data_IF_583203843587
#
_entry.id   IF_583203843587
#
_cell.length_a   1.000
_cell.length_b   1.000
_cell.length_c   1.000
_cell.angle_alpha   90.00
_cell.angle_beta   90.00
_cell.angle_gamma   90.00
#
_symmetry.space_group_name_H-M   'P 1'
#
loop_
_entity.id
_entity.type
_entity.pdbx_description
1 polymer ?
#
# COMPACT_ATOMS: atom_id res chain seq x y z
N UNK A 1 -50.98 15.61 8.13
CA UNK A 1 -50.41 15.03 9.35
C UNK A 1 -48.94 14.79 9.28
N UNK A 2 -48.27 15.80 10.41
CA UNK A 2 -47.06 15.16 10.44
C UNK A 2 -46.62 14.81 11.66
N UNK A 3 -45.81 14.15 11.93
CA UNK A 3 -44.97 13.42 12.28
C UNK A 3 -43.63 12.29 12.22
N UNK A 4 -42.91 11.97 12.07
CA UNK A 4 -41.50 13.07 12.97
C UNK A 4 -39.97 12.14 12.72
N UNK A 5 -39.19 13.00 11.94
CA UNK A 5 -37.83 12.81 11.27
C UNK A 5 -36.95 12.45 12.82
N UNK A 6 -36.82 10.98 13.40
CA UNK A 6 -35.43 10.73 13.88
C UNK A 6 -33.97 11.53 13.69
N UNK A 7 -33.47 12.86 13.57
CA UNK A 7 -31.76 12.77 13.44
C UNK A 7 -30.95 12.09 14.85
N UNK A 8 -30.32 11.54 14.41
CA UNK A 8 -29.64 10.68 15.10
C UNK A 8 -28.01 11.35 15.34
N UNK A 9 -27.40 12.39 15.58
CA UNK A 9 -26.60 13.10 15.62
C UNK A 9 -25.50 12.83 16.80
N UNK A 10 -24.47 11.95 16.76
CA UNK A 10 -23.37 11.52 17.90
C UNK A 10 -21.82 11.66 17.35
N UNK A 11 -21.35 13.09 17.72
CA UNK A 11 -20.03 13.53 18.10
C UNK A 11 -18.50 12.80 17.19
N UNK A 12 -17.96 13.45 16.55
CA UNK A 12 -16.92 13.24 16.10
C UNK A 12 -15.31 13.41 17.43
N UNK A 13 -14.79 12.13 17.75
CA UNK A 13 -13.65 12.80 18.75
C UNK A 13 -12.48 12.92 17.94
N UNK A 14 -11.88 13.89 17.82
CA UNK A 14 -10.35 14.10 17.17
C UNK A 14 -9.71 14.26 18.28
N UNK A 15 -8.38 13.18 18.65
CA UNK A 15 -7.23 13.82 18.69
C UNK A 15 -5.84 13.84 18.30
N UNK A 16 -6.05 14.95 18.49
CA UNK A 16 -4.62 15.38 18.12
C UNK A 16 -3.22 15.76 18.96
N UNK A 17 -2.48 15.12 18.78
CA UNK A 17 -1.04 15.23 18.76
C UNK A 17 -0.40 14.97 20.71
N UNK A 18 0.75 14.72 19.99
CA UNK A 18 2.13 15.06 20.22
C UNK A 18 3.23 13.64 20.24
N UNK A 19 4.30 13.98 19.42
CA UNK A 19 5.34 15.70 19.64
C UNK A 19 6.51 14.89 19.92
N UNK A 20 7.23 15.11 18.92
CA UNK A 20 8.70 14.83 18.21
C UNK A 20 9.62 15.78 17.35
N UNK A 21 9.68 17.53 18.21
CA UNK A 21 10.13 18.02 17.55
C UNK A 21 11.53 17.96 18.34
N UNK A 22 12.59 17.37 16.84
CA UNK A 22 14.06 18.27 16.86
C UNK A 22 14.27 18.71 15.57
N UNK A 23 13.81 19.87 15.29
CA UNK A 23 14.70 20.92 15.35
C UNK A 23 16.18 21.54 14.37
N UNK A 24 15.88 22.97 13.90
CA UNK A 24 16.61 23.26 12.93
C UNK A 24 18.06 23.46 13.10
N UNK A 25 18.83 23.52 12.35
CA UNK A 25 19.66 24.09 12.01
C UNK A 25 20.59 24.20 10.24
N UNK A 26 20.44 24.97 8.93
CA UNK A 26 20.91 26.51 8.62
C UNK A 26 21.75 26.80 8.14
N UNK A 27 22.09 27.28 7.41
CA UNK A 27 23.25 28.04 6.56
C UNK A 27 24.77 27.16 6.02
N UNK A 28 24.93 28.24 5.25
CA UNK A 28 26.08 27.91 4.02
C UNK A 28 27.02 27.63 4.18
N UNK A 29 27.83 26.85 2.49
CA UNK A 29 29.12 27.00 2.41
C UNK A 29 30.30 27.69 2.27
N UNK A 30 31.60 27.72 2.31
CA UNK A 30 32.30 27.59 1.06
C UNK A 30 33.62 26.73 1.50
N UNK A 31 34.00 26.18 0.08
CA UNK A 31 35.61 26.09 -0.28
C UNK A 31 36.13 24.80 -0.06
N UNK A 32 36.56 24.09 -1.02
CA UNK A 32 36.95 23.86 -2.07
C UNK A 32 37.45 22.34 -2.61
N UNK A 33 37.47 22.87 -4.24
CA UNK A 33 38.37 21.36 -5.14
C UNK A 33 37.45 20.39 -5.44
N UNK A 34 37.48 20.15 -6.67
CA UNK A 34 37.93 18.95 -7.75
C UNK A 34 38.01 18.01 -7.02
N UNK A 35 37.10 17.53 -7.86
CA UNK A 35 37.83 16.03 -9.01
C UNK A 35 36.04 15.62 -9.77
N UNK A 36 36.20 15.69 -10.91
CA UNK A 36 35.35 14.73 -11.93
C UNK A 36 36.08 13.54 -11.45
N UNK A 37 34.80 12.76 -11.56
CA UNK A 37 34.69 11.31 -11.73
C UNK A 37 33.65 11.57 -12.95
N UNK A 38 34.67 11.09 -14.25
CA UNK A 38 33.91 10.43 -15.03
C UNK A 38 33.60 9.29 -14.84
N UNK A 39 32.48 8.70 -14.73
CA UNK A 39 31.77 7.55 -14.02
C UNK A 39 30.53 7.00 -15.14
N UNK A 40 31.42 6.37 -16.14
CA UNK A 40 30.53 5.49 -17.24
C UNK A 40 29.84 4.50 -16.09
N UNK A 41 29.03 5.15 -15.89
CA UNK A 41 27.82 3.76 -14.73
C UNK A 41 27.28 3.39 -15.81
N UNK A 42 27.97 1.96 -16.35
CA UNK A 42 27.49 0.71 -17.05
C UNK A 42 26.36 0.38 -15.73
N UNK A 43 24.90 0.94 -16.03
CA UNK A 43 23.97 0.42 -14.95
C UNK A 43 24.20 -1.60 -15.48
N UNK A 44 24.59 -1.80 -14.31
CA UNK A 44 24.07 -2.90 -13.74
C UNK A 44 22.71 -3.14 -13.61
N UNK A 45 21.64 -4.22 -14.07
CA UNK A 45 20.56 -4.15 -14.09
C UNK A 45 20.04 -4.10 -12.41
N UNK A 46 19.68 -2.86 -12.64
CA UNK A 46 19.39 -2.38 -11.28
C UNK A 46 18.49 -3.42 -10.16
N UNK A 47 19.06 -4.20 -9.16
CA UNK A 47 18.58 -5.20 -8.53
C UNK A 47 17.29 -4.39 -7.68
N UNK A 48 16.34 -4.84 -7.81
CA UNK A 48 14.82 -4.65 -7.56
C UNK A 48 14.87 -4.93 -6.01
N UNK A 49 14.41 -3.81 -5.38
CA UNK A 49 14.75 -3.48 -3.81
C UNK A 49 13.67 -4.43 -2.98
N UNK A 50 13.96 -4.92 -1.95
CA UNK A 50 13.32 -5.56 -1.01
C UNK A 50 11.85 -5.75 -0.62
N UNK A 51 11.63 -4.09 -0.60
CA UNK A 51 10.47 -3.55 -0.29
C UNK A 51 9.41 -3.30 -1.81
N UNK A 52 10.15 -3.51 -2.66
CA UNK A 52 9.46 -3.56 -4.34
C UNK A 52 9.24 -4.94 -4.66
N UNK A 53 10.21 -5.67 -4.33
CA UNK A 53 9.59 -7.46 -4.41
C UNK A 53 8.85 -7.70 -3.56
N UNK A 54 8.66 -7.20 -2.32
CA UNK A 54 7.59 -7.33 -1.14
C UNK A 54 6.09 -6.80 -1.88
N UNK A 55 6.29 -5.69 -2.71
CA UNK A 55 4.84 -5.07 -2.99
C UNK A 55 4.48 -5.49 -4.46
N UNK A 56 5.41 -6.26 -5.14
CA UNK A 56 4.97 -7.19 -6.67
C UNK A 56 4.23 -8.34 -6.18
N UNK A 57 4.82 -8.99 -4.77
CA UNK A 57 3.99 -9.95 -4.42
C UNK A 57 3.16 -9.49 -3.86
N UNK A 58 2.53 -9.32 -2.99
CA UNK A 58 1.36 -8.29 -2.52
C UNK A 58 0.10 -8.23 -3.83
N UNK A 59 0.93 -7.73 -4.74
CA UNK A 59 -0.54 -6.81 -6.19
C UNK A 59 -1.00 -8.24 -6.63
N UNK A 60 0.27 -9.58 -6.97
CA UNK A 60 0.53 -10.79 -7.28
C UNK A 60 -1.24 -11.37 -6.79
N UNK A 61 -1.22 -11.65 -5.62
CA UNK A 61 -1.80 -12.29 -4.49
C UNK A 61 -3.08 -11.56 -4.83
N UNK A 62 -2.98 -10.46 -4.73
CA UNK A 62 -3.82 -9.72 -4.90
C UNK A 62 -5.12 -9.99 -5.92
N UNK A 63 -4.48 -9.36 -7.44
CA UNK A 63 -4.56 -10.31 -8.65
C UNK A 63 -5.57 -11.63 -8.28
N UNK A 64 -4.08 -12.49 -8.16
CA UNK A 64 -5.11 -14.24 -7.88
C UNK A 64 -6.95 -13.76 -7.16
N UNK A 65 -6.70 -12.90 -5.71
CA UNK A 65 -7.46 -12.86 -5.06
C UNK A 65 -9.07 -12.44 -6.00
N UNK A 66 -8.38 -11.80 -6.52
CA UNK A 66 -9.73 -10.68 -7.26
C UNK A 66 -10.23 -12.15 -8.25
N UNK A 67 -9.77 -12.85 -8.93
CA UNK A 67 -9.83 -13.16 -10.08
C UNK A 67 -10.48 -14.97 -9.46
N UNK A 68 -10.56 -14.93 -8.00
CA UNK A 68 -11.35 -16.15 -7.07
C UNK A 68 -12.91 -15.83 -6.91
N UNK A 69 -13.63 -16.67 -7.67
CA UNK A 69 -15.36 -16.70 -7.43
C UNK A 69 -15.52 -17.50 -6.22
N UNK A 70 -14.84 -18.41 -5.72
CA UNK A 70 -15.24 -18.77 -4.57
C UNK A 70 -14.89 -18.73 -3.06
N UNK A 71 -14.10 -17.63 -3.30
CA UNK A 71 -13.61 -16.61 -2.00
C UNK A 71 -12.55 -18.03 -1.23
N UNK A 72 -11.55 -18.66 -1.96
CA UNK A 72 -10.54 -19.40 -1.50
C UNK A 72 -9.45 -19.42 -2.64
N UNK A 73 -8.70 -18.33 -1.75
CA UNK A 73 -7.57 -17.99 -2.77
C UNK A 73 -6.48 -19.16 -2.00
N UNK A 74 -5.95 -19.82 -3.18
CA UNK A 74 -4.68 -20.27 -3.22
C UNK A 74 -3.12 -20.35 -2.78
N UNK A 75 -2.25 -20.52 -2.13
CA UNK A 75 -1.20 -20.40 -1.64
C UNK A 75 -0.52 -20.68 -1.98
N UNK A 76 -0.65 -21.99 -3.47
CA UNK A 76 0.41 -22.85 -4.46
C UNK A 76 -0.48 -22.50 -5.71
N UNK A 77 0.35 -22.51 -6.88
CA UNK A 77 1.64 -22.43 -6.64
C UNK A 77 2.21 -20.69 -6.21
N UNK A 78 3.24 -20.34 -5.37
CA UNK A 78 4.18 -19.51 -4.81
C UNK A 78 3.73 -18.28 -6.55
N UNK A 79 3.41 -17.38 -6.29
CA UNK A 79 3.68 -15.73 -7.25
C UNK A 79 5.15 -15.98 -7.47
N UNK A 80 5.62 -15.73 -9.00
CA UNK A 80 6.75 -15.48 -9.43
C UNK A 80 7.49 -14.15 -8.95
N UNK A 81 6.43 -12.87 -8.44
CA UNK A 81 7.54 -11.88 -7.61
C UNK A 81 7.34 -12.45 -5.91
N UNK A 82 6.96 -13.32 -5.33
CA UNK A 82 7.04 -13.23 -4.52
C UNK A 82 7.98 -14.89 -4.56
N UNK A 83 8.76 -15.44 -5.58
CA UNK A 83 9.52 -16.99 -5.36
C UNK A 83 10.84 -15.89 -4.73
N UNK A 84 11.52 -16.30 -3.86
CA UNK A 84 13.05 -16.57 -2.84
C UNK A 84 12.17 -14.99 -1.59
N UNK A 85 11.16 -15.03 -1.40
CA UNK A 85 10.71 -14.27 -0.09
C UNK A 85 11.01 -15.50 0.83
N UNK A 86 11.57 -14.83 1.91
CA UNK A 86 10.88 -15.84 3.49
C UNK A 86 9.64 -16.50 3.50
N UNK A 87 9.39 -17.39 4.13
CA UNK A 87 7.70 -17.25 4.47
C UNK A 87 6.99 -16.56 5.28
N UNK A 88 7.82 -15.39 5.73
CA UNK A 88 6.74 -14.72 7.00
C UNK A 88 6.47 -13.85 5.69
N UNK A 89 7.73 -13.09 5.32
CA UNK A 89 7.41 -12.46 4.53
C UNK A 89 6.50 -12.36 3.11
N UNK A 90 6.52 -13.97 2.53
CA UNK A 90 5.21 -14.36 2.05
C UNK A 90 4.09 -14.13 2.46
N UNK A 91 3.77 -14.86 4.13
CA UNK A 91 2.29 -14.87 4.12
C UNK A 91 2.09 -13.60 4.69
N UNK A 92 2.71 -12.66 5.21
CA UNK A 92 2.61 -11.44 5.23
C UNK A 92 1.87 -10.21 4.00
N UNK A 93 2.70 -10.73 2.89
CA UNK A 93 2.25 -9.86 1.33
C UNK A 93 0.97 -10.95 1.07
N UNK A 94 0.87 -12.11 1.37
CA UNK A 94 0.16 -12.91 0.89
C UNK A 94 -1.29 -12.22 1.78
N UNK A 95 -1.53 -12.27 3.22
CA UNK A 95 -2.75 -11.84 3.42
C UNK A 95 -2.93 -10.05 3.33
N UNK A 96 -1.75 -9.27 3.16
CA UNK A 96 -2.27 -8.00 2.32
C UNK A 96 -2.98 -7.94 1.22
N UNK A 97 -2.33 -8.92 0.35
CA UNK A 97 -2.97 -9.00 -0.92
C UNK A 97 -4.65 -9.19 -0.70
N UNK A 98 -4.46 -9.99 -0.27
CA UNK A 98 -6.17 -10.69 0.10
C UNK A 98 -6.86 -9.67 0.63
N UNK A 99 -6.20 -8.34 1.85
CA UNK A 99 -7.10 -7.75 2.22
C UNK A 99 -7.34 -6.54 1.00
N UNK A 100 -6.20 -6.35 0.20
CA UNK A 100 -6.27 -5.58 -0.31
C UNK A 100 -7.68 -5.91 -1.50
N UNK A 101 -7.72 -6.89 -2.27
CA UNK A 101 -8.67 -7.55 -3.23
C UNK A 101 -9.93 -7.62 -2.85
N UNK A 102 -10.31 -7.65 -0.96
CA UNK A 102 -11.69 -7.51 -0.40
C UNK A 102 -11.76 -5.88 -0.26
N UNK A 103 -11.00 -5.34 -0.25
CA UNK A 103 -11.39 -3.89 -0.22
C UNK A 103 -11.72 -3.51 -1.72
N UNK A 104 -10.89 -3.64 -2.72
CA UNK A 104 -11.11 -3.33 -3.67
C UNK A 104 -12.60 -3.67 -4.44
N UNK A 105 -13.19 -4.62 -3.61
CA UNK A 105 -14.10 -5.43 -4.08
C UNK A 105 -15.57 -4.68 -3.44
N UNK A 106 -15.20 -4.24 -2.22
CA UNK A 106 -16.16 -3.41 -1.33
C UNK A 106 -16.61 -2.41 -1.91
N UNK A 107 -15.08 -1.38 -2.19
CA UNK A 107 -15.25 -0.13 -3.17
C UNK A 107 -16.07 -0.04 -4.24
N UNK A 108 -16.17 -1.10 -4.81
CA UNK A 108 -16.60 -1.50 -6.21
C UNK A 108 -18.12 -1.33 -5.89
N UNK A 109 -18.52 -2.13 -5.17
CA UNK A 109 -19.87 -2.44 -4.71
C UNK A 109 -20.61 -1.14 -3.98
N UNK A 110 -20.20 -0.16 -3.43
CA UNK A 110 -20.09 1.03 -2.81
C UNK A 110 -20.45 1.69 -3.72
N UNK A 111 -19.41 2.29 -4.77
CA UNK A 111 -19.67 2.53 -5.78
C UNK A 111 -20.87 2.07 -6.67
N UNK A 112 -21.50 1.09 -6.92
CA UNK A 112 -22.39 0.26 -7.53
C UNK A 112 -23.72 0.66 -7.14
N UNK A 113 -23.98 0.66 -5.84
CA UNK A 113 -24.63 1.23 -4.82
C UNK A 113 -25.58 2.82 -4.94
N UNK A 114 -24.40 3.48 -5.04
CA UNK A 114 -23.63 5.08 -5.03
C UNK A 114 -24.52 5.15 -6.51
N UNK A 115 -24.28 4.71 -7.50
CA UNK A 115 -25.10 5.05 -8.84
C UNK A 115 -26.16 4.56 -9.29
N UNK A 116 -26.69 3.55 -8.74
CA UNK A 116 -28.51 3.03 -8.35
C UNK A 116 -29.14 3.72 -7.40
N UNK A 117 -28.88 5.14 -6.88
CA UNK A 117 -29.42 5.25 -5.61
C UNK A 117 -29.78 7.08 -5.71
N UNK A 118 -29.96 7.33 -6.77
CA UNK A 118 -29.92 8.62 -7.33
C UNK A 118 -31.40 9.65 -6.48
#
# INVERSE_FOLDING_TARGET
MHRTRIAGLLVAAVLLAAGTACSSSDSPEPAASTSTPTDETTSAPAKVSKSETIRRCTNAVADRAADTSSGEVHSEPTPKPCAGLPDSEYLDAYMDGIRQANQAGRDELERQLDDATP
#
